data_IF_654033195338
#
_entry.id   IF_654033195338
#
_cell.length_a   1.000
_cell.length_b   1.000
_cell.length_c   1.000
_cell.angle_alpha   90.00
_cell.angle_beta   90.00
_cell.angle_gamma   90.00
#
_symmetry.space_group_name_H-M   'P 1'
#
loop_
_entity.id
_entity.type
_entity.pdbx_description
1 polymer ?
#
# COMPACT_ATOMS: atom_id res chain seq x y z
N UNK A 1 -0.21 22.74 27.27
CA UNK A 1 -1.01 23.98 26.72
C UNK A 1 -0.83 23.74 25.33
N UNK A 2 -2.05 23.73 24.62
CA UNK A 2 -2.55 23.27 23.22
C UNK A 2 -2.36 24.65 22.60
N UNK A 3 -1.75 24.56 22.01
CA UNK A 3 -0.85 26.27 20.92
C UNK A 3 -2.57 26.12 19.56
N UNK A 4 -3.55 26.58 19.98
CA UNK A 4 -4.58 26.76 18.41
C UNK A 4 -4.18 28.19 17.75
N UNK A 5 -3.36 28.34 17.88
CA UNK A 5 -2.67 29.61 16.61
C UNK A 5 -2.85 28.92 14.68
N UNK A 6 -3.72 29.62 14.09
CA UNK A 6 -3.72 29.20 12.88
C UNK A 6 -2.03 29.78 12.03
N UNK A 7 -0.99 29.07 12.34
CA UNK A 7 0.13 29.26 12.11
C UNK A 7 0.34 29.20 10.63
N UNK A 8 0.94 30.35 9.89
CA UNK A 8 1.25 29.93 8.51
C UNK A 8 1.19 28.62 7.90
N UNK A 9 1.03 28.44 6.99
CA UNK A 9 1.55 26.52 6.26
C UNK A 9 2.70 26.45 6.19
N UNK A 10 3.34 27.55 5.69
CA UNK A 10 5.22 27.51 5.47
C UNK A 10 5.59 27.25 7.07
N UNK A 11 5.20 28.30 8.34
CA UNK A 11 5.83 27.95 9.69
C UNK A 11 5.34 26.66 9.95
N UNK A 12 4.20 25.82 9.95
CA UNK A 12 4.18 24.57 10.65
C UNK A 12 5.11 23.67 9.31
N UNK A 13 5.02 23.72 8.19
CA UNK A 13 6.42 22.90 7.53
C UNK A 13 7.70 23.13 7.78
N UNK A 14 8.16 24.23 8.44
CA UNK A 14 8.96 24.09 8.74
C UNK A 14 9.73 23.75 10.04
N UNK A 15 8.42 23.86 10.85
CA UNK A 15 8.41 22.83 12.03
C UNK A 15 8.48 21.41 12.17
N UNK A 16 8.07 20.96 11.13
CA UNK A 16 7.48 19.34 11.25
C UNK A 16 8.73 18.51 10.49
N UNK A 17 9.63 19.85 9.85
CA UNK A 17 11.14 19.37 9.25
C UNK A 17 11.96 19.23 10.28
N UNK A 18 11.90 20.49 11.09
CA UNK A 18 12.48 20.47 12.61
C UNK A 18 12.31 19.19 13.64
N UNK A 19 11.00 18.88 13.49
CA UNK A 19 10.65 17.44 14.35
C UNK A 19 11.65 16.33 13.59
N UNK A 20 11.31 16.14 12.19
CA UNK A 20 11.73 15.52 11.35
C UNK A 20 13.47 15.48 11.76
N UNK A 21 14.19 16.31 11.73
CA UNK A 21 15.97 16.25 12.17
C UNK A 21 16.15 15.54 13.44
N UNK A 22 15.50 16.15 14.28
CA UNK A 22 15.48 16.03 15.83
C UNK A 22 14.89 14.71 16.04
N UNK A 23 14.39 13.89 15.28
CA UNK A 23 14.19 12.45 15.68
C UNK A 23 12.58 12.40 16.22
N UNK A 24 12.24 13.69 16.76
CA UNK A 24 10.87 13.68 17.05
C UNK A 24 9.17 12.89 16.59
N UNK A 25 9.56 11.78 15.99
CA UNK A 25 8.62 11.12 15.32
C UNK A 25 7.07 11.08 16.08
N UNK A 26 6.87 11.19 17.13
CA UNK A 26 5.91 10.71 17.43
C UNK A 26 4.95 12.10 17.64
N UNK A 27 5.91 13.46 17.69
CA UNK A 27 5.15 14.80 17.75
C UNK A 27 5.07 15.65 16.46
N UNK A 28 6.10 14.85 15.57
CA UNK A 28 5.96 14.74 13.84
C UNK A 28 4.26 14.22 13.55
N UNK A 29 4.04 12.95 13.80
CA UNK A 29 3.04 12.28 13.56
C UNK A 29 1.79 13.17 14.10
N UNK A 30 1.52 13.64 15.61
CA UNK A 30 0.46 14.04 16.22
C UNK A 30 0.25 15.29 15.42
N UNK A 31 1.65 16.35 15.10
CA UNK A 31 1.38 17.71 14.35
C UNK A 31 0.66 17.55 13.22
N UNK A 32 1.10 16.40 12.23
CA UNK A 32 0.63 16.52 11.16
C UNK A 32 -0.95 16.31 11.13
N UNK A 33 -1.38 15.00 12.18
CA UNK A 33 -2.99 14.82 12.49
C UNK A 33 -3.77 15.71 12.98
N UNK A 34 -2.84 16.99 14.00
CA UNK A 34 -4.02 17.70 14.56
C UNK A 34 -4.16 19.15 13.70
N UNK A 35 -3.48 19.25 12.33
CA UNK A 35 -3.34 20.32 12.07
C UNK A 35 -3.98 20.27 10.33
N UNK A 36 -4.20 21.41 9.50
CA UNK A 36 -4.74 21.27 8.58
C UNK A 36 -4.22 22.08 7.61
N UNK A 37 -3.95 21.23 6.35
CA UNK A 37 -2.84 21.59 5.54
C UNK A 37 -3.80 21.72 4.21
N UNK A 38 -2.49 22.73 3.40
CA UNK A 38 -3.09 22.99 1.66
C UNK A 38 -2.74 21.70 0.62
N UNK A 39 -3.60 21.45 -0.21
CA UNK A 39 -4.06 20.62 -1.18
C UNK A 39 -2.34 20.58 -1.87
N UNK A 40 -1.93 21.97 -1.42
CA UNK A 40 -0.47 21.80 -3.16
C UNK A 40 0.66 21.60 -1.91
N UNK A 41 0.81 21.16 -0.67
CA UNK A 41 1.56 20.14 0.03
C UNK A 41 1.04 19.06 0.17
N UNK A 42 -0.01 18.75 0.07
CA UNK A 42 -0.41 16.79 0.28
C UNK A 42 0.88 15.77 -0.03
N UNK A 43 1.52 16.13 -1.38
CA UNK A 43 2.47 15.02 -1.87
C UNK A 43 4.01 15.60 -1.01
N UNK A 44 4.25 16.36 -0.68
CA UNK A 44 5.71 16.67 0.25
C UNK A 44 5.12 16.17 1.65
N UNK A 45 4.12 16.51 2.07
CA UNK A 45 3.68 15.66 3.68
C UNK A 45 3.81 14.65 3.29
N UNK A 46 3.04 14.11 2.90
CA UNK A 46 2.48 12.57 2.47
C UNK A 46 4.46 11.97 2.22
N UNK A 47 5.04 12.06 1.56
CA UNK A 47 6.69 11.77 1.88
C UNK A 47 7.57 11.72 3.04
N UNK A 48 6.97 13.17 3.76
CA UNK A 48 7.60 13.36 5.15
C UNK A 48 7.13 12.53 5.77
N UNK A 49 5.82 11.69 6.05
CA UNK A 49 5.19 11.44 6.59
C UNK A 49 6.02 9.64 6.68
N UNK A 50 5.93 9.19 5.49
CA UNK A 50 6.88 7.84 5.18
C UNK A 50 8.22 7.74 5.49
N UNK A 51 9.21 8.71 5.36
CA UNK A 51 10.37 8.92 5.55
C UNK A 51 10.71 9.05 7.12
N UNK A 52 9.51 9.75 7.82
CA UNK A 52 9.55 9.76 8.91
C UNK A 52 9.39 8.37 9.64
N UNK A 53 8.29 7.66 9.52
CA UNK A 53 8.02 5.94 9.09
C UNK A 53 9.34 5.19 9.42
N UNK A 54 9.80 5.45 8.15
CA UNK A 54 11.24 4.47 7.88
C UNK A 54 12.06 4.59 8.72
N UNK A 55 12.48 6.35 8.65
CA UNK A 55 13.74 6.13 9.96
C UNK A 55 13.55 5.85 10.89
N UNK A 56 12.20 5.89 11.75
CA UNK A 56 11.55 5.65 12.99
C UNK A 56 11.78 3.96 13.22
N UNK A 57 11.16 2.87 12.08
CA UNK A 57 11.80 2.04 12.05
C UNK A 57 13.00 1.28 11.67
N UNK A 58 13.93 2.15 11.14
CA UNK A 58 15.30 1.49 11.32
C UNK A 58 16.09 1.92 12.26
N UNK A 59 15.71 2.83 13.05
CA UNK A 59 16.23 3.62 14.10
C UNK A 59 16.09 2.52 15.34
N UNK A 60 14.74 2.18 15.68
CA UNK A 60 14.30 0.58 16.12
C UNK A 60 14.88 -0.73 16.15
N UNK A 61 15.15 -0.93 14.99
CA UNK A 61 15.97 -2.00 14.43
C UNK A 61 17.29 -2.06 14.25
N UNK A 62 18.41 -1.08 13.50
CA UNK A 62 19.70 -0.55 14.00
C UNK A 62 19.70 -1.48 12.89
N UNK A 63 18.80 -1.22 10.90
CA UNK A 63 18.81 -1.73 10.00
C UNK A 63 18.08 -1.35 8.34
N UNK A 64 18.50 -0.94 7.78
CA UNK A 64 17.92 0.02 7.00
C UNK A 64 16.90 -1.41 6.11
N UNK A 65 15.80 -0.55 6.04
CA UNK A 65 14.66 -0.85 5.16
C UNK A 65 14.53 -1.80 4.11
N UNK A 66 14.00 -2.93 4.19
CA UNK A 66 13.99 -3.44 2.24
C UNK A 66 12.75 -2.73 1.95
N UNK A 67 12.60 -2.99 0.57
CA UNK A 67 11.02 -2.48 -0.52
C UNK A 67 10.15 -3.10 0.47
N UNK A 68 9.94 -4.40 0.56
CA UNK A 68 9.04 -5.03 0.91
C UNK A 68 8.67 -4.50 2.55
N UNK A 69 9.61 -4.26 3.09
CA UNK A 69 9.57 -3.56 4.50
C UNK A 69 8.71 -2.31 4.32
N UNK A 70 9.37 -1.14 3.61
CA UNK A 70 8.63 0.08 3.56
C UNK A 70 7.23 -0.01 2.93
N UNK A 71 6.98 -1.34 2.12
CA UNK A 71 5.36 -1.72 1.15
C UNK A 71 4.81 -1.92 2.56
N UNK A 72 5.31 -2.53 3.73
CA UNK A 72 4.27 -3.43 4.74
C UNK A 72 3.86 -1.99 5.42
N UNK A 73 4.83 -1.19 6.16
CA UNK A 73 4.83 0.21 7.13
C UNK A 73 3.55 1.25 6.09
N UNK A 74 4.02 1.78 4.93
CA UNK A 74 2.64 2.03 4.28
C UNK A 74 1.53 2.00 4.07
N UNK A 75 1.51 0.30 4.45
CA UNK A 75 0.04 0.09 4.63
C UNK A 75 -0.68 -0.25 5.97
N UNK A 76 0.24 -0.41 6.54
CA UNK A 76 0.36 -0.25 8.16
C UNK A 76 -0.19 1.13 8.66
N UNK A 77 0.14 1.63 8.14
CA UNK A 77 0.44 3.89 8.46
C UNK A 77 0.24 4.19 7.51
N UNK A 78 -1.23 4.21 7.24
CA UNK A 78 -1.19 5.29 6.27
C UNK A 78 -1.39 6.87 6.44
N UNK A 79 -1.18 7.58 5.95
CA UNK A 79 -1.21 9.28 6.15
C UNK A 79 -2.54 9.36 6.76
N UNK A 80 -2.37 10.77 7.63
CA UNK A 80 -4.11 10.96 7.91
C UNK A 80 -4.42 11.66 7.09
N UNK A 81 -5.93 12.24 7.30
CA UNK A 81 -7.09 12.87 6.79
C UNK A 81 -6.42 14.40 6.54
N UNK A 82 -6.11 14.62 7.37
CA UNK A 82 -4.83 15.77 7.13
C UNK A 82 -4.20 16.66 6.05
N UNK A 83 -3.31 15.39 5.46
CA UNK A 83 -2.84 15.50 4.55
C UNK A 83 -2.94 14.58 3.48
N UNK A 84 -4.09 13.86 3.30
CA UNK A 84 -4.98 13.02 2.59
C UNK A 84 -6.31 13.31 2.14
N UNK A 85 -6.89 13.68 1.09
CA UNK A 85 -7.78 13.44 1.03
C UNK A 85 -8.74 12.89 1.18
N UNK A 86 -8.48 11.11 0.98
CA UNK A 86 -9.22 9.85 1.55
C UNK A 86 -9.24 8.89 0.36
N UNK A 87 -8.67 9.82 -0.91
CA UNK A 87 -8.61 8.73 -1.99
C UNK A 87 -7.82 7.75 -1.86
N UNK A 88 -8.10 6.71 -1.64
CA UNK A 88 -7.32 5.54 -1.91
C UNK A 88 -6.76 5.53 -3.27
N UNK A 89 -5.45 5.72 -3.32
CA UNK A 89 -4.97 5.14 -4.26
C UNK A 89 -4.82 3.78 -3.90
N UNK A 90 -5.15 3.00 -2.83
CA UNK A 90 -5.48 1.52 -3.67
C UNK A 90 -4.85 1.30 -4.80
N UNK A 91 -3.68 1.04 -5.21
CA UNK A 91 -3.76 0.24 -6.40
C UNK A 91 -4.85 -0.87 -7.17
N UNK A 92 -5.64 -0.65 -6.47
CA UNK A 92 -6.59 -1.47 -7.30
C UNK A 92 -7.43 0.32 -8.39
N UNK A 93 -7.12 -0.95 -9.56
CA UNK A 93 -7.75 0.30 -11.22
C UNK A 93 -9.52 0.20 -10.72
N UNK A 94 -9.06 1.26 -11.52
CA UNK A 94 -10.91 1.86 -11.75
C UNK A 94 -11.87 0.37 -11.94
N UNK A 95 -13.24 0.75 -11.18
CA UNK A 95 -13.78 -0.49 -11.51
C UNK A 95 -14.21 -0.73 -12.50
N UNK A 96 -14.43 0.35 -13.75
CA UNK A 96 -14.09 -0.44 -14.93
C UNK A 96 -13.01 -1.11 -15.89
N UNK A 97 -11.26 -1.06 -15.48
CA UNK A 97 -10.44 -1.54 -15.62
C UNK A 97 -10.55 -3.15 -14.58
N UNK A 98 -11.08 -2.98 -13.58
CA UNK A 98 -11.19 -4.57 -12.56
C UNK A 98 -11.84 -5.45 -13.59
N UNK A 99 -13.43 -4.85 -14.09
CA UNK A 99 -14.41 -5.58 -14.82
C UNK A 99 -13.51 -6.16 -16.32
N UNK A 100 -13.12 -4.96 -17.12
CA UNK A 100 -11.92 -5.28 -18.12
C UNK A 100 -11.27 -6.70 -17.77
N UNK A 101 -9.98 -6.44 -16.82
CA UNK A 101 -9.02 -7.43 -16.57
C UNK A 101 -9.49 -9.05 -16.61
N UNK A 102 -10.88 -8.58 -15.21
CA UNK A 102 -11.75 -10.17 -15.48
C UNK A 102 -12.26 -10.77 -16.26
N UNK A 103 -12.82 -10.41 -17.36
CA UNK A 103 -13.56 -10.37 -18.80
C UNK A 103 -12.48 -10.94 -19.28
N UNK A 104 -10.96 -9.92 -19.70
CA UNK A 104 -9.84 -10.70 -20.43
C UNK A 104 -9.26 -12.08 -19.81
N UNK A 105 -9.33 -11.95 -18.14
CA UNK A 105 -8.66 -13.31 -17.65
C UNK A 105 -9.88 -14.69 -18.47
N UNK A 106 -11.16 -14.09 -17.85
CA UNK A 106 -11.65 -15.41 -18.12
C UNK A 106 -11.51 -16.18 -19.45
N UNK A 107 -11.13 -15.49 -20.34
CA UNK A 107 -11.20 -15.50 -22.10
C UNK A 107 -9.34 -16.46 -22.31
N UNK A 108 -8.55 -15.50 -21.14
CA UNK A 108 -7.78 -16.02 -21.45
C UNK A 108 -6.30 -15.69 -20.18
N UNK A 109 -6.13 -17.06 -19.37
CA UNK A 109 -4.74 -16.60 -17.88
C UNK A 109 -3.58 -16.22 -18.54
N UNK A 110 -3.07 -16.41 -19.69
CA UNK A 110 -1.61 -15.74 -20.29
C UNK A 110 -1.83 -14.68 -21.35
N UNK A 111 -2.22 -13.66 -21.34
CA UNK A 111 -2.21 -13.00 -21.97
C UNK A 111 -1.08 -12.33 -22.81
N UNK A 112 -1.22 -12.50 -24.28
CA UNK A 112 0.01 -12.38 -25.15
C UNK A 112 0.47 -10.04 -25.01
N UNK A 113 1.56 -10.13 -25.68
CA UNK A 113 1.60 -8.59 -25.94
C UNK A 113 0.46 -7.72 -26.63
N UNK A 114 0.33 -8.36 -27.51
CA UNK A 114 -1.11 -7.96 -28.07
C UNK A 114 -2.52 -7.27 -27.31
N UNK A 115 -2.83 -8.59 -26.98
CA UNK A 115 -4.05 -9.03 -25.56
C UNK A 115 -3.57 -7.46 -24.55
N UNK A 116 -1.95 -7.67 -23.95
CA UNK A 116 -2.27 -6.35 -23.00
C UNK A 116 -2.10 -5.35 -23.16
N UNK A 117 -1.55 -4.66 -24.62
CA UNK A 117 -1.69 -3.71 -25.31
C UNK A 117 -3.19 -3.23 -25.47
N UNK A 118 -3.71 -3.78 -25.92
CA UNK A 118 -5.43 -3.92 -26.08
C UNK A 118 -6.01 -3.27 -24.68
N UNK A 119 -5.89 -4.56 -24.01
CA UNK A 119 -6.07 -3.84 -21.97
C UNK A 119 -5.62 -2.50 -21.91
N UNK A 120 -4.60 -2.51 -22.27
CA UNK A 120 -3.44 -1.09 -21.87
C UNK A 120 -4.64 0.73 -22.26
N UNK A 121 -4.96 0.11 -23.56
CA UNK A 121 -5.51 1.26 -24.27
C UNK A 121 -6.82 1.14 -23.87
N UNK A 122 -7.87 -0.08 -23.63
CA UNK A 122 -9.46 0.10 -22.56
C UNK A 122 -9.64 0.79 -21.05
N UNK A 123 -8.02 0.34 -20.40
CA UNK A 123 -8.12 0.35 -19.27
C UNK A 123 -7.29 2.14 -18.86
N UNK A 124 -6.35 2.24 -19.48
CA UNK A 124 -5.64 3.14 -19.58
C UNK A 124 -4.19 2.75 -18.17
N UNK A 125 -4.09 1.25 -18.28
CA UNK A 125 -3.05 1.09 -17.58
C UNK A 125 -2.11 0.67 -18.09
N UNK A 126 -0.69 0.55 -17.68
CA UNK A 126 0.22 -0.03 -17.82
C UNK A 126 0.63 -1.07 -18.02
N UNK A 127 0.79 -1.67 -18.81
CA UNK A 127 1.20 -2.98 -19.32
C UNK A 127 2.11 -3.19 -18.35
N UNK A 128 3.17 -3.45 -17.72
CA UNK A 128 3.51 -3.78 -16.34
C UNK A 128 2.18 -3.87 -15.34
N UNK A 129 2.13 -2.90 -14.96
CA UNK A 129 0.31 -3.27 -13.65
C UNK A 129 -0.35 -4.66 -14.36
N UNK A 130 -0.64 -4.39 -15.86
CA UNK A 130 -1.56 -5.72 -16.12
C UNK A 130 -0.91 -6.94 -16.50
N UNK A 131 0.16 -6.71 -16.25
CA UNK A 131 1.57 -8.03 -16.32
C UNK A 131 0.95 -8.43 -14.80
N UNK A 132 1.16 -7.55 -13.83
CA UNK A 132 1.48 -8.14 -12.53
C UNK A 132 0.08 -8.34 -12.02
N UNK A 133 -0.98 -7.81 -12.50
CA UNK A 133 -2.50 -8.30 -12.27
C UNK A 133 -2.18 -9.38 -12.33
N UNK A 134 -2.45 -10.04 -13.66
CA UNK A 134 -2.47 -11.27 -14.38
C UNK A 134 -1.35 -12.37 -13.42
N UNK A 135 -0.20 -12.30 -13.47
CA UNK A 135 0.41 -12.47 -12.61
C UNK A 135 -0.28 -13.29 -11.35
N UNK A 136 -0.32 -11.92 -10.51
CA UNK A 136 -0.90 -11.93 -9.34
C UNK A 136 -2.65 -12.78 -9.03
N UNK A 137 -3.26 -12.85 -9.98
CA UNK A 137 -4.43 -13.67 -9.98
C UNK A 137 -4.07 -15.20 -10.14
N UNK A 138 -3.63 -15.30 -10.94
CA UNK A 138 -2.67 -16.90 -11.10
C UNK A 138 -2.62 -17.82 -10.04
N UNK A 139 -1.52 -16.58 -9.36
CA UNK A 139 -0.75 -17.22 -8.08
C UNK A 139 -2.30 -17.43 -6.81
N UNK A 140 -2.90 -16.41 -6.81
CA UNK A 140 -4.62 -16.67 -6.00
C UNK A 140 -4.99 -18.05 -6.56
N UNK A 141 -5.55 -18.17 -7.70
CA UNK A 141 -6.11 -19.60 -7.83
C UNK A 141 -5.47 -20.48 -7.77
N UNK A 142 -4.36 -20.72 -7.90
CA UNK A 142 -3.35 -21.79 -7.43
C UNK A 142 -3.48 -21.78 -5.76
N UNK A 143 -3.39 -21.00 -4.96
CA UNK A 143 -3.76 -20.94 -3.77
C UNK A 143 -4.83 -21.00 -2.87
N UNK A 144 -5.82 -21.60 -3.78
CA UNK A 144 -7.16 -21.48 -3.82
C UNK A 144 -7.20 -22.92 -3.83
N UNK A 145 -6.54 -23.55 -4.84
CA UNK A 145 -6.60 -25.48 -4.97
C UNK A 145 -6.46 -26.00 -4.14
N UNK A 146 -5.19 -25.52 -3.48
CA UNK A 146 -4.41 -26.39 -2.51
C UNK A 146 -5.15 -26.19 -1.18
N UNK A 147 -6.27 -25.95 -0.57
CA UNK A 147 -6.72 -25.54 0.62
C UNK A 147 -7.81 -26.80 0.23
N UNK A 148 -8.30 -27.41 -0.51
CA UNK A 148 -9.45 -28.52 -0.89
C UNK A 148 -8.67 -29.79 -1.37
N UNK A 149 -8.10 -30.05 -0.67
CA UNK A 149 -7.58 -31.71 -0.23
C UNK A 149 -7.89 -32.08 1.10
N UNK A 150 -8.94 -32.45 1.32
CA UNK A 150 -9.61 -33.38 2.06
C UNK A 150 -8.31 -34.08 2.92
N UNK A 151 -7.92 -33.43 4.32
CA UNK A 151 -7.30 -34.60 4.56
C UNK A 151 -7.59 -36.02 4.69
N UNK A 152 -6.37 -36.98 3.84
CA UNK A 152 -6.87 -38.45 4.13
C UNK A 152 -6.93 -38.64 5.38
N UNK A 153 -7.98 -39.54 5.62
CA UNK A 153 -8.03 -39.84 7.03
C UNK A 153 -7.18 -41.08 7.10
N UNK A 154 -6.39 -40.57 7.80
CA UNK A 154 -5.08 -42.27 8.26
C UNK A 154 -6.66 -42.99 9.41
N UNK A 155 -7.02 -43.78 8.62
CA UNK A 155 -6.91 -44.89 8.95
C UNK A 155 -5.94 -45.72 10.15
N UNK A 156 -5.89 -45.32 11.56
CA UNK A 156 -5.10 -46.21 12.38
C UNK A 156 -6.09 -47.14 13.15
N UNK A 157 -5.64 -48.39 12.00
CA UNK A 157 -6.23 -50.11 12.67
C UNK A 157 -5.57 -50.76 13.99
N UNK A 158 -6.94 -50.86 14.36
CA UNK A 158 -7.08 -51.19 15.97
C UNK A 158 -5.74 -52.47 16.37
N UNK A 159 -4.85 -52.70 16.86
CA UNK A 159 -4.00 -53.41 17.23
C UNK A 159 -3.73 -53.72 18.86
N UNK A 160 -4.99 -53.87 19.77
CA UNK A 160 -4.77 -54.14 20.90
C UNK A 160 -5.57 -55.17 20.83
N UNK A 161 -4.89 -56.88 21.21
CA UNK A 161 -5.24 -57.63 21.63
C UNK A 161 -3.91 -58.23 22.32
#
# INVERSE_FOLDING_TARGET
>A
MFYRGRYSSSVLRAYLYTLFHTRRFEELFQAIAANTFEQKYFEELQDLWYKARYAENEQRRQKELGAVEKYRLRKKHPPPRSIWDGQETIYSFKENARKVLRQFYKRNKYPTLEDKKEIARITDLQIIQISNWFKNRRQRDKSSTDRFTPPVQLQFDNLLI
#
